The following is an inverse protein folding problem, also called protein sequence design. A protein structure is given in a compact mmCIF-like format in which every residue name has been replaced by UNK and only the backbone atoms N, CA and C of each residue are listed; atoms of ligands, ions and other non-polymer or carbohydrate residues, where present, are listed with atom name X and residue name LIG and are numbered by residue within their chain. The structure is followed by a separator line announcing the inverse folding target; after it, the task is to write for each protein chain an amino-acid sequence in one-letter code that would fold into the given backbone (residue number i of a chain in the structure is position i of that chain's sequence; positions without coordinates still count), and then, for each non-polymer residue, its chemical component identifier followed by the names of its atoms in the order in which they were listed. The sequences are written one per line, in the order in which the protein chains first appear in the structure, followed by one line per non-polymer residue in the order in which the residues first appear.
data_IF_361956619192
#
_entry.id   IF_361956619192
#
_cell.length_a   1.000
_cell.length_b   1.000
_cell.length_c   1.000
_cell.angle_alpha   90.00
_cell.angle_beta   90.00
_cell.angle_gamma   90.00
#
_symmetry.space_group_name_H-M   'P 1'
#
loop_
_entity.id
_entity.type
_entity.pdbx_description
1 polymer ?
#
# COMPACT_ATOMS: atom_id res chain seq x y z
N UNK A 1 -3.98 27.55 21.23
CA UNK A 1 -2.70 26.46 21.76
C UNK A 1 -3.64 25.26 22.72
N UNK A 2 -4.53 26.32 23.06
CA UNK A 2 -5.45 25.02 24.47
C UNK A 2 -6.36 24.18 24.04
N UNK A 3 -7.26 24.43 22.73
CA UNK A 3 -7.76 23.58 21.94
C UNK A 3 -7.30 22.60 21.46
N UNK A 4 -5.75 22.73 20.63
CA UNK A 4 -5.07 21.83 19.69
C UNK A 4 -5.01 21.20 21.31
N UNK A 5 -4.18 21.41 22.75
CA UNK A 5 -3.97 20.52 23.67
C UNK A 5 -4.87 19.35 23.67
N UNK A 6 -6.37 20.23 23.76
CA UNK A 6 -7.33 19.18 24.22
C UNK A 6 -7.80 18.26 23.05
N UNK A 7 -7.79 18.54 21.98
CA UNK A 7 -8.44 17.88 21.22
C UNK A 7 -7.09 16.45 20.72
N UNK A 8 -5.56 17.09 21.24
CA UNK A 8 -4.56 15.70 21.14
C UNK A 8 -4.70 14.73 22.94
N UNK A 9 -5.22 15.14 23.64
CA UNK A 9 -5.47 14.59 24.76
C UNK A 9 -6.75 13.76 24.99
N UNK A 10 -7.87 14.04 23.94
CA UNK A 10 -8.77 13.13 23.48
C UNK A 10 -8.32 12.13 22.48
N UNK A 11 -7.01 12.14 21.46
CA UNK A 11 -6.73 11.34 20.81
C UNK A 11 -5.87 10.47 20.97
N UNK A 12 -5.88 10.77 22.45
CA UNK A 12 -4.38 9.89 22.79
C UNK A 12 -5.53 8.88 24.15
N UNK A 13 -6.42 9.08 24.45
CA UNK A 13 -7.42 8.58 25.46
C UNK A 13 -7.92 7.40 24.99
N UNK A 14 -8.53 7.48 23.77
CA UNK A 14 -8.72 5.91 23.29
C UNK A 14 -7.98 4.83 22.75
N UNK A 15 -6.07 5.37 22.46
CA UNK A 15 -4.89 3.81 22.44
C UNK A 15 -4.76 3.77 23.97
N UNK A 16 -4.74 4.87 25.09
CA UNK A 16 -4.36 4.71 26.20
C UNK A 16 -5.24 3.59 26.95
N UNK A 17 -6.54 4.31 27.03
CA UNK A 17 -7.86 2.68 27.67
C UNK A 17 -7.94 1.59 26.80
N UNK A 18 -7.89 1.19 25.24
CA UNK A 18 -7.54 -0.16 25.07
C UNK A 18 -6.15 -0.77 25.14
N UNK A 19 -5.08 -0.13 25.59
CA UNK A 19 -4.18 -0.79 25.94
C UNK A 19 -4.03 -1.00 27.77
N UNK A 20 -5.20 -0.23 28.06
CA UNK A 20 -5.12 -0.86 29.43
C UNK A 20 -6.13 -1.90 29.74
N UNK A 21 -7.56 -1.89 28.79
CA UNK A 21 -8.37 -3.12 29.00
C UNK A 21 -7.36 -4.53 28.28
N UNK A 22 -6.51 -4.11 27.40
CA UNK A 22 -5.80 -5.12 26.94
C UNK A 22 -5.49 -5.99 27.98
N UNK A 23 -4.73 -4.93 28.80
CA UNK A 23 -3.38 -5.62 29.89
C UNK A 23 -4.41 -5.99 30.92
N UNK A 24 -5.17 -5.56 31.33
CA UNK A 24 -6.74 -6.36 31.95
C UNK A 24 -7.32 -7.52 31.72
N UNK A 25 -7.40 -7.61 30.69
CA UNK A 25 -7.62 -9.02 30.27
C UNK A 25 -6.90 -10.22 29.93
N UNK A 26 -5.27 -9.51 29.93
CA UNK A 26 -4.71 -10.24 29.39
C UNK A 26 -4.37 -11.03 31.02
N UNK A 27 -4.18 -10.59 32.06
CA UNK A 27 -3.87 -10.98 33.39
C UNK A 27 -4.89 -11.48 34.13
N UNK A 28 -6.15 -12.11 33.25
CA UNK A 28 -7.13 -12.61 34.14
C UNK A 28 -7.23 -14.34 34.41
N UNK A 29 -7.23 -14.84 33.14
CA UNK A 29 -6.29 -16.21 33.23
C UNK A 29 -5.66 -16.88 32.16
N UNK A 30 -5.31 -18.16 32.45
CA UNK A 30 -4.02 -18.40 31.40
C UNK A 30 -4.73 -18.45 29.99
N UNK A 31 -5.65 -19.12 29.98
CA UNK A 31 -6.06 -19.12 28.39
C UNK A 31 -6.65 -17.61 27.99
N UNK A 32 -6.61 -16.21 28.56
CA UNK A 32 -6.90 -15.21 28.16
C UNK A 32 -5.46 -14.68 27.76
N UNK A 33 -4.47 -15.41 28.93
CA UNK A 33 -2.93 -14.74 28.52
C UNK A 33 -2.30 -15.41 26.87
N UNK A 34 -2.87 -16.40 26.48
CA UNK A 34 -2.31 -17.08 25.33
C UNK A 34 -3.26 -16.01 23.95
N UNK A 35 -4.24 -15.21 24.25
CA UNK A 35 -5.26 -14.83 23.33
C UNK A 35 -4.69 -13.05 23.35
N UNK A 36 -4.42 -12.93 24.75
CA UNK A 36 -3.89 -11.09 25.01
C UNK A 36 -2.93 -11.53 25.88
N UNK A 37 -1.68 -11.30 25.17
CA UNK A 37 -0.37 -11.06 25.19
C UNK A 37 -0.37 -10.24 26.18
N UNK A 38 0.50 -10.54 27.56
CA UNK A 38 0.30 -9.21 28.67
C UNK A 38 1.96 -8.39 27.95
N UNK A 39 2.14 -6.66 28.05
CA UNK A 39 3.04 -5.85 27.26
C UNK A 39 4.00 -6.44 27.85
N UNK A 40 4.67 -6.43 29.02
CA UNK A 40 5.49 -7.17 29.06
C UNK A 40 6.55 -8.00 28.22
N UNK A 41 5.68 -8.80 28.06
CA UNK A 41 6.21 -9.98 27.40
C UNK A 41 6.27 -9.74 25.99
N UNK A 42 5.79 -9.02 25.30
CA UNK A 42 5.59 -8.05 23.86
C UNK A 42 6.80 -7.59 23.96
N UNK A 43 6.95 -6.85 24.84
CA UNK A 43 8.37 -5.51 25.06
C UNK A 43 9.81 -7.07 24.73
N UNK A 44 9.35 -8.09 25.65
CA UNK A 44 10.49 -8.75 25.88
C UNK A 44 10.79 -9.02 24.53
N UNK A 45 10.20 -9.60 23.95
CA UNK A 45 10.14 -10.60 22.57
C UNK A 45 10.45 -9.21 21.49
N UNK A 46 9.82 -8.03 20.97
CA UNK A 46 10.47 -7.06 20.50
C UNK A 46 12.19 -7.01 20.71
N UNK A 47 12.86 -7.00 22.36
CA UNK A 47 14.41 -6.62 22.23
C UNK A 47 14.91 -8.03 21.74
N UNK A 48 14.32 -9.08 21.99
CA UNK A 48 14.67 -10.82 21.29
C UNK A 48 14.92 -10.75 19.77
N UNK A 49 13.79 -10.20 19.12
CA UNK A 49 13.83 -9.82 17.90
C UNK A 49 14.54 -8.48 16.99
N UNK A 50 15.10 -7.99 17.72
CA UNK A 50 15.67 -6.68 17.67
C UNK A 50 17.27 -6.92 17.56
N UNK A 51 18.00 -7.74 19.03
CA UNK A 51 19.11 -8.10 19.40
C UNK A 51 19.84 -9.03 18.40
N UNK A 52 18.61 -9.89 17.84
CA UNK A 52 19.19 -11.20 17.37
C UNK A 52 18.93 -10.90 15.35
N UNK A 53 18.30 -9.61 15.40
CA UNK A 53 18.29 -9.25 13.94
C UNK A 53 17.83 -9.94 13.26
N UNK A 54 17.17 -10.56 13.52
CA UNK A 54 15.19 -11.34 12.67
C UNK A 54 14.27 -10.27 12.65
N UNK A 55 13.87 -9.20 13.37
CA UNK A 55 13.23 -8.15 13.21
C UNK A 55 13.78 -7.46 12.03
N UNK A 56 14.66 -6.80 11.52
CA UNK A 56 15.31 -6.07 10.96
C UNK A 56 15.70 -7.03 9.09
N UNK A 57 15.66 -8.36 9.31
CA UNK A 57 16.30 -8.65 8.35
C UNK A 57 14.79 -9.30 7.54
N UNK A 58 13.21 -9.48 8.44
CA UNK A 58 12.20 -9.31 7.89
C UNK A 58 11.62 -8.51 7.41
N UNK A 59 11.85 -7.33 8.27
CA UNK A 59 11.41 -6.03 7.56
C UNK A 59 11.94 -5.43 6.61
N UNK A 60 13.20 -5.59 6.43
CA UNK A 60 14.18 -5.27 4.49
C UNK A 60 13.22 -6.13 3.86
N UNK A 61 12.89 -7.32 3.83
CA UNK A 61 12.51 -7.90 2.97
C UNK A 61 11.18 -8.22 2.55
N UNK A 62 10.54 -7.60 3.08
CA UNK A 62 8.93 -7.15 3.01
C UNK A 62 9.32 -5.71 2.54
N UNK A 63 9.91 -4.88 2.89
CA UNK A 63 10.44 -3.53 2.08
C UNK A 63 10.50 -3.89 0.84
N UNK A 64 11.30 -4.49 0.72
CA UNK A 64 11.92 -5.01 -1.11
C UNK A 64 11.40 -5.44 -1.63
N UNK A 65 10.29 -6.44 -1.26
CA UNK A 65 8.99 -6.40 -2.28
C UNK A 65 8.33 -5.89 -2.19
N UNK A 66 7.56 -4.65 -1.16
CA UNK A 66 6.49 -4.09 -1.32
C UNK A 66 7.32 -2.72 -2.36
N UNK A 67 8.40 -2.82 -2.49
CA UNK A 67 9.15 -1.21 -3.24
C UNK A 67 9.31 -2.25 -4.93
N UNK A 68 9.11 -3.32 -4.74
CA UNK A 68 9.81 -3.69 -6.17
C UNK A 68 8.27 -3.98 -6.89
N UNK A 69 7.26 -4.73 -6.10
CA UNK A 69 5.78 -4.63 -6.66
C UNK A 69 5.44 -3.52 -6.76
N UNK A 70 5.79 -2.28 -6.27
CA UNK A 70 5.35 -0.87 -6.33
C UNK A 70 5.91 -0.43 -7.85
N UNK A 71 7.14 -0.41 -7.72
CA UNK A 71 7.86 0.30 -9.06
C UNK A 71 7.18 -0.46 -10.56
N UNK A 72 7.46 -1.85 -10.03
CA UNK A 72 6.41 -2.55 -11.42
C UNK A 72 5.19 -2.63 -11.73
N UNK A 73 4.27 -2.55 -10.69
CA UNK A 73 3.14 -2.21 -11.09
C UNK A 73 2.73 -0.76 -11.08
N UNK A 74 3.74 0.50 -10.83
CA UNK A 74 3.53 1.67 -11.32
C UNK A 74 3.73 1.78 -12.78
N UNK A 75 4.53 1.27 -13.13
CA UNK A 75 5.34 1.23 -14.51
C UNK A 75 4.09 0.84 -15.98
N UNK A 76 3.40 -0.45 -15.30
CA UNK A 76 2.73 -0.98 -15.70
C UNK A 76 1.46 -0.26 -16.21
N UNK A 77 1.15 -0.05 -14.44
CA UNK A 77 -0.13 0.92 -14.37
C UNK A 77 -0.13 2.24 -15.26
N UNK A 78 0.79 3.09 -15.31
CA UNK A 78 1.13 4.50 -16.03
C UNK A 78 0.80 3.95 -17.10
N UNK A 79 1.74 3.31 -17.84
CA UNK A 79 1.61 2.80 -19.03
C UNK A 79 0.25 2.05 -19.94
N UNK A 80 -0.34 1.46 -19.09
CA UNK A 80 -1.78 0.96 -19.26
C UNK A 80 -2.67 1.95 -19.38
N UNK A 81 -2.59 2.98 -18.13
CA UNK A 81 -3.61 3.98 -18.31
C UNK A 81 -3.66 5.04 -18.75
N UNK A 82 -2.15 5.09 -19.70
CA UNK A 82 -1.97 6.11 -20.44
C UNK A 82 -2.79 6.04 -22.10
N UNK A 83 -1.99 4.57 -22.30
CA UNK A 83 -2.96 4.02 -23.62
C UNK A 83 -4.04 3.97 -23.57
N UNK A 84 -4.77 3.56 -22.50
CA UNK A 84 -6.36 3.80 -22.76
C UNK A 84 -6.95 4.90 -22.59
N UNK A 85 -6.04 5.85 -22.17
CA UNK A 85 -6.50 7.34 -21.70
C UNK A 85 -5.99 8.50 -22.87
N UNK A 86 -5.45 7.83 -24.07
CA UNK A 86 -4.67 8.50 -25.15
C UNK A 86 -5.70 8.24 -26.33
N UNK A 87 -5.13 6.83 -26.75
CA UNK A 87 -5.56 6.05 -27.88
C UNK A 87 -6.99 5.57 -27.37
N UNK A 88 -7.82 5.60 -28.44
CA UNK A 88 -9.61 5.43 -28.15
C UNK A 88 -9.52 3.57 -28.71
N UNK A 89 -8.38 2.89 -29.74
CA UNK A 89 -8.64 1.99 -29.94
C UNK A 89 -8.15 1.17 -28.54
N UNK A 90 -7.06 1.60 -27.59
CA UNK A 90 -6.49 1.02 -26.25
C UNK A 90 -7.76 0.95 -25.58
N UNK A 91 -8.92 1.73 -25.73
CA UNK A 91 -9.58 2.17 -24.45
C UNK A 91 -10.99 1.25 -25.21
N UNK A 92 -11.14 0.59 -25.84
CA UNK A 92 -11.93 0.12 -26.82
C UNK A 92 -11.60 -1.62 -26.61
N UNK A 93 -10.63 -1.87 -26.35
CA UNK A 93 -9.96 -2.95 -26.61
C UNK A 93 -9.49 -3.84 -25.24
N UNK A 94 -8.57 -2.88 -24.22
CA UNK A 94 -8.65 -3.07 -23.08
C UNK A 94 -8.93 -2.73 -22.08
N UNK A 95 -9.80 -1.32 -22.33
CA UNK A 95 -10.74 -1.04 -21.04
C UNK A 95 -11.48 -2.12 -20.35
N UNK A 96 -12.58 -2.63 -21.40
CA UNK A 96 -13.54 -3.82 -20.77
C UNK A 96 -13.00 -4.62 -20.35
N UNK A 97 -11.57 -5.26 -20.24
CA UNK A 97 -10.93 -6.24 -19.98
C UNK A 97 -10.24 -5.97 -18.62
N UNK A 98 -10.13 -4.43 -18.51
CA UNK A 98 -9.41 -4.19 -17.41
C UNK A 98 -10.46 -3.80 -16.16
N UNK A 99 -11.47 -3.34 -16.89
CA UNK A 99 -12.49 -3.20 -15.76
C UNK A 99 -13.22 -4.65 -15.31
N UNK A 100 -12.85 -5.11 -16.04
CA UNK A 100 -13.70 -6.99 -15.20
C UNK A 100 -12.70 -7.43 -14.65
N UNK A 101 -11.44 -7.51 -14.66
CA UNK A 101 -10.53 -7.90 -14.30
C UNK A 101 -10.48 -7.71 -12.67
N UNK A 102 -10.00 -6.17 -13.00
CA UNK A 102 -10.37 -4.90 -11.03
C UNK A 102 -11.15 -5.68 -10.69
N UNK A 103 -12.54 -6.24 -10.64
CA UNK A 103 -13.25 -6.49 -9.84
C UNK A 103 -13.10 -7.80 -9.17
N UNK A 104 -12.45 -8.71 -9.83
CA UNK A 104 -11.78 -9.97 -8.79
C UNK A 104 -10.89 -9.26 -7.61
N UNK A 105 -11.84 -9.55 -6.09
CA UNK A 105 -11.00 -9.40 -5.06
C UNK A 105 -9.03 -10.38 -5.56
N UNK A 106 -8.56 -9.16 -4.84
CA UNK A 106 -7.26 -9.73 -5.09
C UNK A 106 -6.88 -10.76 -4.58
N UNK A 107 -7.25 -11.35 -3.45
CA UNK A 107 -6.76 -12.50 -2.91
C UNK A 107 -7.51 -13.49 -3.59
N UNK A 108 -8.57 -13.76 -4.52
CA UNK A 108 -9.00 -14.90 -5.32
C UNK A 108 -7.82 -14.87 -6.48
N UNK A 109 -7.16 -14.19 -6.78
CA UNK A 109 -5.84 -14.67 -7.61
C UNK A 109 -4.67 -15.49 -7.13
N UNK A 110 -3.96 -15.39 -5.95
CA UNK A 110 -3.23 -15.74 -4.66
C UNK A 110 -3.46 -17.58 -5.43
N UNK A 111 -4.33 -18.38 -5.06
CA UNK A 111 -3.85 -20.04 -5.65
C UNK A 111 -4.23 -20.43 -6.86
N UNK A 112 -4.34 -19.33 -7.56
CA UNK A 112 -4.09 -20.11 -9.28
C UNK A 112 -2.60 -19.27 -9.33
N UNK A 113 -1.93 -18.08 -8.54
CA UNK A 113 -0.57 -17.57 -9.24
C UNK A 113 0.26 -18.90 -8.30
N UNK A 114 -0.10 -19.18 -7.18
CA UNK A 114 0.25 -20.51 -6.56
C UNK A 114 0.57 -21.48 -7.16
N UNK A 115 -0.27 -21.89 -7.97
CA UNK A 115 -0.27 -23.27 -8.85
C UNK A 115 -0.01 -23.11 -10.00
N UNK A 116 0.40 -21.46 -10.53
CA UNK A 116 1.00 -21.23 -11.94
C UNK A 116 2.67 -21.09 -11.72
N UNK A 117 2.96 -20.45 -10.97
CA UNK A 117 3.82 -19.95 -10.47
C UNK A 117 4.66 -20.30 -9.54
N UNK A 118 4.42 -21.13 -8.54
CA UNK A 118 4.67 -21.69 -6.69
C UNK A 118 4.15 -20.54 -5.87
N UNK A 119 4.62 -21.10 -4.90
CA UNK A 119 5.11 -20.46 -4.01
C UNK A 119 5.94 -19.43 -3.54
N UNK A 120 7.20 -19.08 -4.85
CA UNK A 120 8.21 -18.68 -4.72
C UNK A 120 8.15 -16.70 -4.56
N UNK A 121 9.17 -16.42 -4.53
CA UNK A 121 9.71 -14.68 -4.04
C UNK A 121 9.17 -13.63 -5.49
N UNK A 122 8.90 -14.96 -6.52
CA UNK A 122 8.17 -14.17 -8.01
C UNK A 122 6.73 -13.96 -7.55
N UNK A 123 6.03 -14.90 -7.28
CA UNK A 123 4.68 -15.21 -6.84
C UNK A 123 3.70 -13.83 -6.01
N UNK A 124 5.27 -13.56 -4.73
CA UNK A 124 4.36 -12.94 -3.81
C UNK A 124 4.70 -11.47 -4.77
N UNK A 125 6.02 -10.85 -5.56
CA UNK A 125 6.12 -9.60 -5.95
C UNK A 125 4.94 -9.33 -7.33
N UNK A 126 4.61 -10.36 -7.79
CA UNK A 126 3.57 -10.52 -8.78
C UNK A 126 2.04 -10.24 -8.12
N UNK A 127 1.66 -10.59 -7.17
CA UNK A 127 0.87 -10.58 -6.58
C UNK A 127 0.54 -8.30 -5.97
N UNK A 128 1.99 -8.46 -5.73
CA UNK A 128 1.99 -6.72 -5.22
C UNK A 128 1.81 -5.66 -6.08
N UNK A 129 2.59 -6.40 -7.72
CA UNK A 129 2.65 -5.60 -8.73
C UNK A 129 1.17 -5.31 -9.39
N UNK A 130 0.22 -5.96 -9.19
CA UNK A 130 -0.98 -6.43 -9.47
C UNK A 130 -1.66 -5.65 -8.48
N UNK A 131 -1.76 -4.84 -7.26
CA UNK A 131 -2.16 -4.52 -6.12
C UNK A 131 -2.25 -3.28 -6.76
N UNK A 132 -0.79 -2.83 -7.70
CA UNK A 132 -0.33 -1.41 -7.59
C UNK A 132 -1.09 -1.23 -9.19
N UNK A 133 -1.24 -2.10 -9.90
CA UNK A 133 -1.34 -1.95 -10.92
C UNK A 133 -2.59 -0.73 -11.24
N UNK A 134 -3.81 -1.60 -10.62
CA UNK A 134 -5.06 -1.27 -10.76
C UNK A 134 -5.54 0.24 -10.55
N UNK A 135 -4.97 0.36 -9.03
CA UNK A 135 -5.33 1.78 -8.95
C UNK A 135 -4.46 2.61 -9.73
N UNK A 136 -2.88 2.44 -10.07
CA UNK A 136 -2.05 3.27 -10.73
C UNK A 136 -2.86 3.42 -12.31
N UNK A 137 -3.14 1.81 -13.25
CA UNK A 137 -4.00 2.48 -14.26
C UNK A 137 -5.23 3.33 -14.46
N UNK A 138 -6.06 3.22 -13.12
CA UNK A 138 -7.22 3.32 -13.22
C UNK A 138 -7.14 5.25 -13.09
N UNK A 139 -6.41 6.01 -12.38
CA UNK A 139 -6.41 7.33 -12.19
C UNK A 139 -5.29 7.68 -13.01
N UNK A 140 -4.43 7.45 -13.77
CA UNK A 140 -3.87 7.64 -14.45
C UNK A 140 -4.77 7.93 -16.23
N UNK A 141 -5.48 6.85 -16.30
CA UNK A 141 -6.91 6.71 -17.20
C UNK A 141 -7.27 7.88 -16.77
N UNK A 142 -8.37 8.02 -16.07
CA UNK A 142 -8.72 9.24 -15.43
C UNK A 142 -8.01 10.78 -15.56
N UNK A 143 -6.80 10.68 -15.04
CA UNK A 143 -6.50 12.04 -15.08
C UNK A 143 -6.49 12.77 -16.59
N UNK A 144 -6.35 11.61 -17.14
CA UNK A 144 -5.68 11.92 -19.02
C UNK A 144 -7.31 12.04 -20.11
N UNK A 145 -8.31 11.92 -19.28
CA UNK A 145 -9.35 12.04 -19.58
C UNK A 145 -10.69 12.85 -19.33
N UNK A 146 -10.26 13.51 -18.05
CA UNK A 146 -10.86 14.11 -17.00
C UNK A 146 -10.34 15.90 -17.30
N UNK A 147 -9.39 16.34 -18.56
CA UNK A 147 -8.55 16.85 -18.83
C UNK A 147 -10.02 18.29 -19.04
N UNK A 148 -9.90 19.20 -18.59
CA UNK A 148 -10.88 20.73 -19.07
C UNK A 148 -10.58 20.73 -20.19
N UNK A 149 -12.09 21.42 -21.05
CA UNK A 149 -11.67 21.03 -22.08
C UNK A 149 -11.33 22.78 -22.57
N UNK A 150 -11.25 23.90 -21.59
CA UNK A 150 -10.28 25.02 -21.86
C UNK A 150 -8.72 24.50 -21.97
N UNK A 151 -8.03 23.58 -21.67
CA UNK A 151 -6.90 23.84 -21.79
C UNK A 151 -6.32 22.67 -23.01
N UNK A 152 -7.68 21.77 -23.38
CA UNK A 152 -7.48 21.24 -24.41
C UNK A 152 -7.37 22.67 -26.09
N UNK A 153 -8.67 23.20 -25.80
CA UNK A 153 -8.86 24.27 -26.56
C UNK A 153 -7.64 25.35 -26.68
N UNK A 154 -6.53 25.59 -25.71
CA UNK A 154 -5.18 26.39 -26.19
C UNK A 154 -4.20 25.32 -26.54
N UNK A 155 -4.34 23.95 -26.56
CA UNK A 155 -3.81 22.96 -27.24
C UNK A 155 -3.70 23.17 -28.79
N UNK A 156 -4.92 23.35 -28.92
CA UNK A 156 -5.29 23.47 -30.92
C UNK A 156 -5.21 24.99 -31.38
N UNK A 157 -5.12 26.37 -30.80
CA UNK A 157 -5.24 27.53 -30.98
C UNK A 157 -3.22 27.52 -31.04
N UNK A 158 -2.71 26.73 -30.24
CA UNK A 158 -1.09 26.67 -30.31
C UNK A 158 -1.20 25.53 -31.51
N UNK A 159 -1.51 24.98 -32.54
CA UNK A 159 -1.40 24.14 -32.82
C UNK A 159 -0.59 23.15 -32.56
N UNK A 160 -0.97 22.45 -31.27
CA UNK A 160 0.27 21.52 -30.55
C UNK A 160 -0.12 20.37 -31.65
N UNK A 161 1.30 19.46 -31.92
CA UNK A 161 1.24 18.13 -32.57
C UNK A 161 0.79 17.24 -31.19
N UNK A 162 0.71 15.42 -31.79
CA UNK A 162 0.57 14.94 -30.36
C UNK A 162 1.34 14.64 -29.42
N UNK A 163 2.20 14.46 -29.34
CA UNK A 163 3.72 14.33 -28.67
C UNK A 163 3.44 15.94 -27.77
N UNK A 164 3.56 17.39 -28.41
CA UNK A 164 3.48 18.57 -27.69
C UNK A 164 1.79 18.72 -26.84
N UNK A 165 0.81 18.29 -27.38
CA UNK A 165 -0.43 17.89 -26.44
C UNK A 165 -0.29 17.08 -25.40
N UNK A 166 0.36 15.97 -25.49
CA UNK A 166 0.65 15.27 -24.38
C UNK A 166 1.21 15.79 -23.21
N UNK A 167 2.73 16.20 -23.49
CA UNK A 167 3.81 16.88 -22.88
C UNK A 167 3.35 17.98 -22.16
N UNK A 168 2.69 19.15 -22.79
CA UNK A 168 2.18 20.11 -22.26
C UNK A 168 0.63 20.61 -21.67
N UNK A 169 0.14 19.66 -22.27
CA UNK A 169 -1.32 19.77 -22.08
C UNK A 169 -1.87 18.56 -20.74
N UNK A 170 -2.13 17.59 -21.56
CA UNK A 170 -2.66 16.07 -20.73
C UNK A 170 -1.34 16.03 -19.98
N UNK A 171 -0.56 15.73 -19.76
CA UNK A 171 0.10 14.78 -18.64
C UNK A 171 0.38 16.12 -17.31
N UNK A 172 0.58 17.64 -17.59
CA UNK A 172 0.85 17.94 -16.23
C UNK A 172 -0.59 18.03 -15.84
N UNK A 173 -2.01 18.06 -16.57
CA UNK A 173 -2.88 17.83 -16.05
C UNK A 173 -3.72 16.93 -15.15
N UNK A 174 -2.75 15.28 -15.65
CA UNK A 174 -3.02 14.49 -14.98
C UNK A 174 -2.45 14.39 -14.10
N UNK A 175 -1.17 14.78 -13.61
CA UNK A 175 -0.27 14.47 -12.62
C UNK A 175 -0.59 14.37 -11.22
N UNK A 176 -1.65 15.48 -11.02
CA UNK A 176 -2.99 15.17 -9.41
C UNK A 176 -3.45 13.89 -9.66
N UNK A 177 -3.92 13.43 -10.35
CA UNK A 177 -4.50 12.02 -10.79
C UNK A 177 -3.52 11.38 -10.11
N UNK A 178 -2.57 11.36 -11.13
CA UNK A 178 -1.34 10.05 -10.83
C UNK A 178 -1.06 10.12 -9.44
N UNK A 179 -0.68 11.04 -9.13
CA UNK A 179 -0.03 11.03 -7.57
C UNK A 179 -0.76 10.41 -6.64
N UNK A 180 -2.38 10.66 -6.67
CA UNK A 180 -3.70 10.24 -6.22
C UNK A 180 -3.17 8.55 -6.18
N UNK A 181 -2.92 8.15 -7.43
CA UNK A 181 -3.25 6.85 -7.82
C UNK A 181 -1.63 5.93 -7.15
N UNK A 182 -0.73 6.73 -7.36
CA UNK A 182 0.41 6.02 -6.31
C UNK A 182 -0.23 6.29 -5.21
N UNK A 183 -0.74 7.19 -4.39
CA UNK A 183 -0.47 7.34 -2.55
C UNK A 183 -1.90 5.92 -2.80
N UNK A 184 -2.92 5.51 -3.31
CA UNK A 184 -3.62 4.63 -2.95
C UNK A 184 -3.21 3.10 -3.27
N UNK A 185 -1.92 3.14 -4.60
CA UNK A 185 -1.24 2.09 -4.98
C UNK A 185 -0.20 1.68 -3.69
N UNK A 186 0.49 2.63 -2.84
CA UNK A 186 1.46 2.84 -1.45
C UNK A 186 0.41 1.89 -0.73
N UNK A 187 -0.47 2.16 -0.26
CA UNK A 187 -1.46 1.60 0.54
C UNK A 187 -1.56 0.08 0.54
N UNK A 188 -1.89 -0.29 -1.06
CA UNK A 188 -1.99 -1.51 -1.13
C UNK A 188 -1.04 -2.61 -1.36
N UNK A 189 0.18 -1.89 -1.99
CA UNK A 189 1.47 -2.34 -2.10
C UNK A 189 1.93 -2.99 -0.95
N UNK A 190 1.40 -2.19 0.20
CA UNK A 190 1.87 -2.66 1.35
C UNK A 190 1.05 -4.07 2.55
N UNK A 191 -0.01 -3.50 2.11
CA UNK A 191 -1.47 -4.42 2.17
C UNK A 191 -1.04 -5.79 1.97
N UNK A 192 -0.85 -5.89 0.29
CA UNK A 192 -0.65 -7.14 -0.54
C UNK A 192 0.71 -7.57 -0.09
N UNK A 193 1.67 -6.46 0.14
CA UNK A 193 2.93 -7.79 0.67
C UNK A 193 2.89 -8.14 1.60
N UNK A 194 2.18 -7.79 2.48
CA UNK A 194 2.38 -8.68 4.34
C UNK A 194 0.87 -10.01 3.72
N UNK A 195 -0.14 -9.52 2.90
CA UNK A 195 -1.27 -10.85 2.53
C UNK A 195 -0.31 -12.12 1.84
N UNK A 196 0.26 -11.52 0.91
CA UNK A 196 1.06 -12.46 0.27
C UNK A 196 2.03 -13.32 0.92
N UNK A 197 2.98 -12.64 1.98
CA UNK A 197 3.86 -13.54 2.77
C UNK A 197 2.91 -14.07 3.88
N UNK A 198 1.96 -14.03 4.30
CA UNK A 198 1.45 -14.38 5.26
C UNK A 198 0.96 -16.09 4.16
N UNK A 199 0.15 -15.94 3.19
CA UNK A 199 -0.09 -16.97 2.55
C UNK A 199 0.90 -17.91 1.73
N UNK A 200 1.69 -17.31 1.35
CA UNK A 200 2.90 -18.47 0.68
C UNK A 200 3.79 -18.72 1.67
N UNK A 201 4.04 -17.62 2.90
CA UNK A 201 4.86 -18.26 4.07
C UNK A 201 6.58 -19.28 3.19
N UNK A 202 7.07 -18.16 2.14
CA UNK A 202 7.86 -18.63 1.75
C UNK A 202 9.04 -17.57 1.99
N UNK A 203 10.46 -17.66 2.51
CA UNK A 203 11.60 -16.98 2.36
C UNK A 203 10.98 -15.61 3.82
N UNK A 204 12.27 -14.64 3.87
CA UNK A 204 12.16 -14.25 5.31
C UNK A 204 10.92 -12.89 4.53
N UNK A 205 10.07 -12.04 5.86
CA UNK A 205 9.20 -11.44 5.26
C UNK A 205 8.35 -11.16 6.92
N UNK A 206 7.88 -9.87 7.40
CA UNK A 206 7.15 -10.25 8.47
C UNK A 206 5.64 -10.41 8.42
N UNK A 207 5.21 -11.17 7.27
CA UNK A 207 3.83 -11.92 7.59
C UNK A 207 4.56 -13.06 7.31
N UNK A 208 5.28 -13.55 7.06
CA UNK A 208 6.01 -15.17 7.02
C UNK A 208 6.45 -15.88 8.73
N UNK A 209 7.14 -14.16 8.92
CA UNK A 209 7.36 -14.31 10.68
C UNK A 209 6.11 -14.84 11.30
N UNK A 210 5.38 -13.59 11.56
CA UNK A 210 3.99 -13.54 12.37
C UNK A 210 3.11 -14.88 11.99
N UNK A 211 2.96 -15.90 10.64
CA UNK A 211 2.50 -17.49 10.74
C UNK A 211 3.72 -18.07 11.33
N UNK A 212 5.23 -18.14 11.22
CA UNK A 212 5.78 -19.43 11.68
C UNK A 212 5.49 -18.83 13.29
N UNK A 213 5.42 -17.65 14.19
CA UNK A 213 5.45 -17.43 15.20
C UNK A 213 3.58 -17.64 15.90
N UNK A 214 3.03 -17.72 15.43
CA UNK A 214 1.72 -18.05 15.18
C UNK A 214 1.62 -19.55 15.32
N UNK A 215 2.17 -20.37 14.84
CA UNK A 215 2.36 -21.77 14.50
C UNK A 215 3.04 -22.30 15.91
N UNK A 216 4.07 -21.25 16.21
CA UNK A 216 4.68 -22.11 17.50
C UNK A 216 4.19 -21.28 18.54
N UNK A 217 2.56 -21.11 18.46
CA UNK A 217 2.32 -20.36 20.09
C UNK A 217 2.45 -19.33 20.50
N UNK A 218 4.06 -18.54 19.91
CA UNK A 218 4.08 -16.93 20.33
C UNK A 218 3.37 -16.18 19.53
N UNK A 219 2.55 -15.93 20.46
CA UNK A 219 1.62 -14.73 20.12
C UNK A 219 2.26 -13.45 20.69
N UNK A 220 3.06 -13.20 21.76
CA UNK A 220 4.09 -12.06 21.80
C UNK A 220 4.93 -11.43 20.52
N UNK A 221 5.62 -12.84 19.55
CA UNK A 221 6.20 -11.98 18.56
C UNK A 221 5.32 -11.70 17.38
N UNK A 222 3.74 -12.36 17.12
CA UNK A 222 2.68 -11.89 16.27
C UNK A 222 2.51 -10.66 16.71
N UNK A 223 2.13 -9.96 17.80
CA UNK A 223 1.78 -8.93 18.47
C UNK A 223 2.97 -8.14 17.84
N UNK A 224 4.39 -8.30 17.99
CA UNK A 224 5.51 -6.94 17.63
C UNK A 224 5.48 -7.47 16.21
N UNK A 225 5.04 -8.33 15.31
CA UNK A 225 4.96 -8.04 13.81
C UNK A 225 4.00 -7.08 13.41
N UNK A 226 2.57 -7.19 14.21
CA UNK A 226 1.65 -6.31 13.72
C UNK A 226 1.39 -4.85 14.42
N UNK A 227 2.30 -4.64 15.42
CA UNK A 227 2.98 -3.55 15.73
C UNK A 227 3.49 -2.95 14.51
N UNK A 228 4.79 -3.48 14.07
CA UNK A 228 5.90 -3.16 13.56
C UNK A 228 5.03 -2.77 11.88
N UNK A 229 4.14 -3.64 11.84
CA UNK A 229 3.77 -3.47 10.15
C UNK A 229 2.94 -2.15 10.01
N UNK A 230 1.85 -2.00 11.93
CA UNK A 230 1.45 -0.61 11.64
C UNK A 230 2.44 0.79 11.23
N UNK A 231 3.42 0.40 12.30
CA UNK A 231 4.04 1.69 12.70
C UNK A 231 4.52 2.03 11.15
N UNK A 232 4.98 1.11 10.45
CA UNK A 232 6.19 1.05 9.31
C UNK A 232 4.69 1.54 7.70
N UNK A 233 3.35 0.89 7.83
CA UNK A 233 2.64 1.54 7.60
C UNK A 233 1.98 2.57 7.74
N UNK A 234 2.27 3.46 8.82
CA UNK A 234 1.92 4.59 9.26
C UNK A 234 2.76 5.76 8.60
N UNK A 235 4.11 5.57 9.20
CA UNK A 235 5.27 6.34 8.66
C UNK A 235 5.53 6.21 6.96
N UNK A 236 5.10 5.55 5.89
CA UNK A 236 5.19 5.46 4.61
C UNK A 236 4.09 6.28 4.32
N UNK A 237 2.78 6.15 4.97
CA UNK A 237 1.39 7.27 4.71
C UNK A 237 1.70 8.48 4.88
N UNK A 238 2.17 8.62 5.99
CA UNK A 238 2.98 9.91 6.55
C UNK A 238 3.86 10.51 5.64
N UNK A 239 4.44 9.91 4.81
CA UNK A 239 5.76 10.10 4.23
C UNK A 239 5.19 10.72 2.66
N UNK A 240 4.45 9.70 1.94
CA UNK A 240 3.79 10.21 0.66
C UNK A 240 2.48 11.76 1.07
N UNK A 241 2.12 11.57 2.62
CA UNK A 241 1.04 12.98 2.97
C UNK A 241 2.15 13.90 2.38
N UNK A 242 3.42 14.06 2.90
CA UNK A 242 4.44 15.25 3.17
C UNK A 242 4.67 15.59 1.09
N UNK A 243 5.20 14.73 0.63
CA UNK A 243 5.50 14.60 -0.92
C UNK A 243 4.59 15.00 -1.56
N UNK A 244 3.08 14.84 -0.91
CA UNK A 244 1.76 15.33 -2.02
C UNK A 244 1.84 16.71 -1.49
N UNK A 245 2.32 17.31 -0.12
CA UNK A 245 2.07 18.26 -0.45
C UNK A 245 3.22 19.30 -1.35
N UNK A 246 4.20 19.23 -1.22
CA UNK A 246 5.17 19.35 -1.72
C UNK A 246 5.45 19.60 -2.88
N UNK A 247 4.63 18.43 -3.93
CA UNK A 247 4.86 18.49 -5.22
C UNK A 247 3.05 19.31 -5.61
N UNK A 248 2.29 19.22 -4.97
CA UNK A 248 1.03 19.84 -5.38
C UNK A 248 0.77 20.82 -4.42
N UNK A 249 1.33 21.33 -3.79
CA UNK A 249 0.94 22.72 -3.09
C UNK A 249 0.89 23.95 -4.28
N UNK A 250 1.14 23.87 -5.62
CA UNK A 250 0.68 24.83 -6.14
C UNK A 250 -0.89 24.69 -6.96
N UNK A 251 -1.45 23.65 -6.58
CA UNK A 251 -2.59 23.25 -6.56
C UNK A 251 -3.45 23.64 -5.45
N UNK A 252 -3.13 23.39 -4.87
CA UNK A 252 -4.02 23.98 -3.27
C UNK A 252 -4.38 25.59 -3.04
N UNK A 253 -3.99 26.45 -3.90
CA UNK A 253 -3.87 28.24 -3.93
C UNK A 253 -5.11 28.63 -4.13
N UNK A 254 -6.41 27.77 -4.59
CA UNK A 254 -7.69 28.23 -4.51
C UNK A 254 -8.39 27.52 -4.38
#
# INVERSE_FOLDING_TARGET
MRSRLISWAWGLLTPVLLAFLWEFFSRRSIAHAYAFVPVADIWRSFWELAGNGDLALNLWATLRSALLGLSIGTLLGISVGASMGIIKTADVLIGPIYHMVRQVPLLGWIPLIGLWFGTGVFSKNLIVAMAVFYPMALHTYEGIRNVEKPYLEVGEIFRFGRWQRFVHVLLPNAWPYIFTGFSNALAFAWVATVGSELLFATGPGLGALMLIAQSASRMDVVIVCIVTIGIIGCLMNFGIGKIRKWFLGWHCAH
#
